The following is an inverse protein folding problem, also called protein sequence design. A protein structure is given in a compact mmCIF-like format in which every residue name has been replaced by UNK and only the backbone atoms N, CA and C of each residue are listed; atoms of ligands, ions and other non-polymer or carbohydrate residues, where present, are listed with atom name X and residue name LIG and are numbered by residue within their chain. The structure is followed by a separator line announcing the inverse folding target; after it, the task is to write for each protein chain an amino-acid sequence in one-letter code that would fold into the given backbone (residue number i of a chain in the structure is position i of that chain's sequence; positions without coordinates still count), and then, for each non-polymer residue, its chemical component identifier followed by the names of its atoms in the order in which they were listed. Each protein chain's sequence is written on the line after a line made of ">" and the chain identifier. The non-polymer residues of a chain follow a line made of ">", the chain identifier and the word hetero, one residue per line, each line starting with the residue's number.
data_IF_158626839475
#
_entry.id   IF_158626839475
#
_cell.length_a   1.000
_cell.length_b   1.000
_cell.length_c   1.000
_cell.angle_alpha   90.00
_cell.angle_beta   90.00
_cell.angle_gamma   90.00
#
_symmetry.space_group_name_H-M   'P 1'
#
loop_
_entity.id
_entity.type
_entity.pdbx_description
1 polymer ?
#
# COMPACT_ATOMS: atom_id res chain seq x y z
N UNK A 1 6.74 -19.80 38.64
CA UNK A 1 6.23 -19.01 37.37
C UNK A 1 6.56 -19.72 36.65
N UNK A 2 5.68 -20.10 35.81
CA UNK A 2 5.72 -20.78 34.59
C UNK A 2 6.61 -20.11 33.65
N UNK A 3 7.41 -20.99 33.27
CA UNK A 3 8.21 -20.29 32.06
C UNK A 3 7.47 -20.14 30.90
N UNK A 4 7.12 -18.66 30.43
CA UNK A 4 6.54 -18.79 28.98
C UNK A 4 7.79 -19.53 28.15
N UNK A 5 7.21 -20.25 27.88
CA UNK A 5 8.02 -20.92 26.13
C UNK A 5 7.73 -19.74 25.28
N UNK A 6 9.05 -18.91 24.82
CA UNK A 6 8.65 -18.15 23.87
C UNK A 6 8.65 -18.55 22.64
N UNK A 7 7.33 -18.59 21.98
CA UNK A 7 6.99 -19.12 20.78
C UNK A 7 8.33 -18.41 19.77
N UNK A 8 8.78 -18.74 18.54
CA UNK A 8 9.22 -18.21 17.53
C UNK A 8 9.14 -17.14 17.17
N UNK A 9 10.26 -16.41 16.79
CA UNK A 9 9.97 -14.83 16.30
C UNK A 9 9.70 -14.96 15.25
N UNK A 10 8.60 -13.65 14.41
CA UNK A 10 8.63 -13.37 12.88
C UNK A 10 8.58 -12.51 12.74
N UNK A 11 9.45 -11.97 11.78
CA UNK A 11 9.51 -10.63 11.16
C UNK A 11 8.27 -10.25 10.38
N UNK A 12 7.66 -9.04 10.87
CA UNK A 12 6.54 -8.35 9.79
C UNK A 12 7.28 -7.00 9.05
N UNK A 13 7.42 -7.23 8.05
CA UNK A 13 7.75 -6.48 7.46
C UNK A 13 6.60 -5.37 6.38
N UNK A 14 6.72 -3.98 6.67
CA UNK A 14 5.74 -2.81 5.91
C UNK A 14 6.63 -2.60 4.52
N UNK A 15 5.68 -2.36 3.67
CA UNK A 15 5.66 -1.86 2.37
C UNK A 15 4.98 -0.60 2.09
N UNK A 16 4.88 0.49 1.70
CA UNK A 16 4.42 1.99 0.98
C UNK A 16 3.99 1.58 -0.34
N UNK A 17 2.78 1.98 -0.87
CA UNK A 17 2.51 2.05 -2.29
C UNK A 17 1.82 3.54 -2.38
N UNK A 18 2.72 4.66 -3.04
CA UNK A 18 2.96 5.89 -3.50
C UNK A 18 1.83 6.24 -4.26
N UNK A 19 1.67 5.51 -4.80
CA UNK A 19 0.15 5.88 -5.87
C UNK A 19 -1.31 5.62 -5.21
N UNK A 20 -1.16 4.33 -4.11
CA UNK A 20 -2.86 4.62 -3.58
C UNK A 20 -2.45 4.63 -2.50
N UNK A 21 -1.51 5.38 -1.53
CA UNK A 21 -1.13 5.55 -0.14
C UNK A 21 -1.49 4.21 0.53
N UNK A 22 -1.27 3.12 0.74
CA UNK A 22 -1.60 1.89 1.00
C UNK A 22 -0.02 1.43 2.07
N UNK A 23 -0.70 1.01 3.21
CA UNK A 23 0.90 0.53 3.88
C UNK A 23 0.17 -1.65 3.64
N UNK A 24 0.99 -2.35 3.52
CA UNK A 24 0.73 -3.61 3.45
C UNK A 24 2.04 -4.55 4.28
N UNK A 25 1.31 -5.01 4.92
CA UNK A 25 2.78 -5.64 6.00
C UNK A 25 2.35 -7.40 5.75
N UNK A 26 3.69 -8.06 5.49
CA UNK A 26 3.47 -9.39 5.28
C UNK A 26 4.67 -9.91 6.45
N UNK A 27 4.55 -11.64 6.28
CA UNK A 27 5.84 -12.25 6.92
C UNK A 27 6.44 -12.84 5.61
N UNK A 28 6.00 -12.81 4.86
CA UNK A 28 6.26 -13.46 3.38
C UNK A 28 7.57 -12.68 2.78
N UNK A 29 8.93 -13.04 3.16
CA UNK A 29 10.23 -12.38 2.73
C UNK A 29 9.98 -12.11 0.93
N UNK A 30 9.57 -13.46 0.05
CA UNK A 30 9.50 -13.13 -0.98
C UNK A 30 8.06 -12.26 -1.92
N UNK A 31 7.34 -11.91 -0.92
CA UNK A 31 6.25 -10.47 -1.06
C UNK A 31 7.24 -9.71 -0.90
N UNK A 32 7.57 -9.54 0.28
CA UNK A 32 8.48 -8.13 0.34
C UNK A 32 9.36 -7.78 -0.13
N UNK A 33 10.36 -9.02 -1.29
CA UNK A 33 11.17 -8.83 -1.98
C UNK A 33 10.36 -8.28 -3.57
N UNK A 34 9.45 -9.30 -3.69
CA UNK A 34 8.72 -8.75 -5.07
C UNK A 34 7.80 -7.33 -5.70
N UNK A 35 7.34 -6.70 -4.21
CA UNK A 35 6.61 -5.91 -4.26
C UNK A 35 7.80 -4.91 -4.55
N UNK A 36 9.01 -4.25 -4.37
CA UNK A 36 9.37 -3.15 -5.28
C UNK A 36 9.39 -2.92 -6.08
N UNK A 37 9.87 -3.76 -7.04
CA UNK A 37 9.81 -4.37 -8.35
C UNK A 37 8.42 -3.95 -9.57
N UNK A 38 7.68 -3.71 -8.69
CA UNK A 38 6.19 -3.27 -9.20
C UNK A 38 5.92 -2.05 -8.50
N UNK A 39 6.55 -1.38 -8.02
CA UNK A 39 6.86 0.49 -7.85
C UNK A 39 6.22 0.08 -6.21
N UNK A 40 6.21 -0.34 -5.26
CA UNK A 40 6.05 -0.40 -3.61
C UNK A 40 7.16 0.07 -3.06
N UNK A 41 7.32 0.63 -2.18
CA UNK A 41 8.73 1.05 -1.69
C UNK A 41 9.17 0.15 0.21
N UNK A 42 9.71 -0.71 0.06
CA UNK A 42 10.04 -1.44 1.26
C UNK A 42 10.57 -0.57 2.17
N UNK A 43 10.14 -0.43 4.03
CA UNK A 43 9.93 -0.33 4.78
C UNK A 43 10.90 -0.33 5.83
N UNK A 44 11.01 -2.03 5.70
CA UNK A 44 11.84 -2.52 6.53
C UNK A 44 11.11 -3.60 7.78
N UNK A 45 11.80 -3.98 8.62
CA UNK A 45 11.02 -4.61 9.89
C UNK A 45 10.05 -3.65 10.49
N UNK A 46 8.85 -3.84 10.64
CA UNK A 46 7.54 -3.31 11.22
C UNK A 46 7.62 -3.80 12.89
N UNK A 47 7.83 -4.29 12.93
CA UNK A 47 7.68 -5.35 14.37
C UNK A 47 7.97 -6.71 14.27
N UNK A 48 8.06 -7.18 15.64
CA UNK A 48 7.96 -8.80 15.51
C UNK A 48 7.04 -9.33 15.84
N UNK A 49 6.44 -10.46 15.51
CA UNK A 49 5.22 -11.43 16.07
C UNK A 49 5.59 -12.60 16.53
N UNK A 50 5.08 -12.90 17.22
CA UNK A 50 5.13 -14.72 17.62
C UNK A 50 4.34 -15.57 16.33
N UNK A 51 5.55 -16.58 16.72
CA UNK A 51 5.02 -17.78 15.49
C UNK A 51 3.72 -18.82 15.92
N UNK A 52 3.35 -18.18 16.96
CA UNK A 52 2.19 -18.64 17.87
C UNK A 52 1.13 -17.87 18.48
N UNK A 53 0.10 -17.80 18.76
CA UNK A 53 -0.73 -16.49 19.11
C UNK A 53 -2.32 -16.77 18.97
N UNK A 54 -2.64 -15.27 18.90
CA UNK A 54 -3.74 -15.25 18.72
C UNK A 54 -3.64 -14.82 16.94
N UNK A 55 -4.46 -15.07 16.23
CA UNK A 55 -4.77 -15.17 14.89
C UNK A 55 -4.78 -13.94 14.68
N UNK A 56 -3.77 -12.62 13.43
CA UNK A 56 -4.67 -11.92 12.70
C UNK A 56 -4.23 -12.47 11.52
N UNK A 57 -5.76 -12.30 10.83
CA UNK A 57 -6.22 -11.97 9.65
C UNK A 57 -5.92 -11.35 8.59
N UNK A 58 -5.35 -11.48 6.97
CA UNK A 58 -5.56 -10.38 6.14
C UNK A 58 -6.58 -10.46 5.30
N UNK A 59 -7.21 -9.64 4.79
CA UNK A 59 -8.47 -9.52 3.85
C UNK A 59 -7.94 -8.59 2.39
N UNK A 60 -8.39 -8.82 1.45
CA UNK A 60 -7.73 -7.70 -0.23
C UNK A 60 -9.52 -7.35 -0.22
N UNK A 61 -9.58 -6.06 -0.33
CA UNK A 61 -10.59 -5.41 -1.16
C UNK A 61 -10.42 -5.65 -2.34
N UNK A 62 -11.03 -6.27 -3.61
CA UNK A 62 -10.50 -6.74 -5.10
C UNK A 62 -11.35 -5.34 -5.79
N UNK A 63 -11.88 -4.65 -5.20
CA UNK A 63 -12.43 -3.29 -5.67
C UNK A 63 -11.70 -1.85 -5.78
N UNK A 64 -11.25 -1.56 -4.59
CA UNK A 64 -10.74 -0.61 -4.01
C UNK A 64 -8.86 -1.34 -4.32
N UNK A 65 -8.39 -2.40 -3.96
CA UNK A 65 -7.07 -2.39 -3.92
C UNK A 65 -6.43 -2.87 -2.68
N UNK A 66 -6.89 -2.35 -1.62
CA UNK A 66 -6.60 -2.25 -0.16
C UNK A 66 -6.59 -3.46 0.76
N UNK A 67 -5.61 -3.36 1.69
CA UNK A 67 -5.61 -4.68 2.52
C UNK A 67 -6.17 -4.27 3.97
N UNK A 68 -6.40 -4.74 4.65
CA UNK A 68 -7.23 -4.77 6.16
C UNK A 68 -6.48 -6.28 6.87
N UNK A 69 -6.34 -5.66 8.06
CA UNK A 69 -5.89 -6.91 9.34
C UNK A 69 -6.36 -6.68 10.42
N UNK A 70 -6.79 -7.81 10.73
CA UNK A 70 -7.94 -8.04 11.91
C UNK A 70 -7.55 -9.38 12.95
N UNK A 71 -7.68 -9.05 14.17
CA UNK A 71 -8.12 -10.22 15.34
C UNK A 71 -9.27 -10.36 15.39
N UNK A 72 -10.15 -10.04 15.03
CA UNK A 72 -11.60 -10.18 15.46
C UNK A 72 -11.83 -11.06 14.31
N UNK A 73 -12.41 -12.62 14.36
CA UNK A 73 -12.96 -13.26 13.23
C UNK A 73 -13.94 -12.84 12.83
N UNK A 74 -15.00 -12.50 13.81
CA UNK A 74 -16.54 -11.95 13.53
C UNK A 74 -16.35 -10.89 11.89
N UNK A 75 -15.33 -9.80 12.16
CA UNK A 75 -14.83 -8.92 11.55
C UNK A 75 -14.49 -9.33 10.39
N UNK A 76 -13.55 -10.27 10.38
CA UNK A 76 -13.09 -11.38 9.15
C UNK A 76 -13.69 -11.70 8.05
N UNK A 77 -14.88 -12.42 9.17
CA UNK A 77 -15.83 -13.15 8.15
C UNK A 77 -16.82 -12.25 7.37
N UNK A 78 -17.48 -10.59 8.35
CA UNK A 78 -18.13 -10.16 7.84
C UNK A 78 -17.91 -9.15 6.48
N UNK A 79 -16.60 -9.09 6.56
CA UNK A 79 -15.94 -8.34 5.77
C UNK A 79 -16.04 -9.55 3.85
N UNK A 80 -15.86 -10.86 4.18
CA UNK A 80 -16.07 -11.15 3.00
C UNK A 80 -17.94 -11.38 2.58
N UNK A 81 -18.49 -11.06 3.31
CA UNK A 81 -19.94 -10.86 2.61
C UNK A 81 -19.95 -9.74 2.56
N UNK A 82 -19.34 -8.80 2.26
CA UNK A 82 -19.00 -7.78 1.43
C UNK A 82 -18.41 -7.81 0.34
N UNK A 83 -17.58 -8.62 -0.02
CA UNK A 83 -16.97 -9.18 -1.29
C UNK A 83 -15.31 -8.54 -1.07
N UNK A 84 -14.84 -8.38 -0.14
CA UNK A 84 -13.65 -8.66 0.34
C UNK A 84 -13.16 -10.25 0.29
N UNK A 85 -12.12 -10.67 -0.05
CA UNK A 85 -11.27 -11.96 -0.14
C UNK A 85 -10.14 -12.09 0.87
N UNK A 86 -10.84 -13.01 2.26
CA UNK A 86 -9.94 -13.66 2.92
C UNK A 86 -8.61 -14.32 2.19
N UNK A 87 -7.45 -13.63 3.44
CA UNK A 87 -5.80 -14.24 2.75
C UNK A 87 -5.77 -15.82 3.50
N UNK A 88 -6.38 -15.11 4.54
CA UNK A 88 -6.38 -16.39 6.25
C UNK A 88 -5.17 -15.67 6.91
N UNK A 89 -4.89 -15.81 7.89
CA UNK A 89 -3.96 -15.89 9.29
C UNK A 89 -2.72 -15.65 8.65
N UNK A 90 -1.70 -14.28 8.70
CA UNK A 90 -0.79 -14.15 7.93
C UNK A 90 0.53 -13.38 9.25
N UNK A 91 -0.11 -13.45 10.59
CA UNK A 91 0.97 -13.46 11.60
C UNK A 91 0.05 -13.74 12.79
N UNK A 92 0.85 -13.93 14.42
CA UNK A 92 0.12 -14.25 14.90
C UNK A 92 -0.04 -12.40 15.86
N UNK A 93 0.04 -12.24 16.93
CA UNK A 93 -0.43 -11.54 18.11
C UNK A 93 -0.35 -12.10 19.53
N UNK A 94 0.83 -11.72 20.25
CA UNK A 94 1.22 -11.87 21.36
C UNK A 94 -0.60 -12.25 22.34
N UNK A 95 -0.82 -13.04 23.56
CA UNK A 95 -1.77 -12.95 24.16
C UNK A 95 -1.19 -12.20 25.55
N UNK A 96 -1.88 -11.62 26.02
CA UNK A 96 -1.82 -10.47 26.83
C UNK A 96 -0.86 -9.19 26.87
N UNK A 97 0.90 -9.19 27.18
CA UNK A 97 1.23 -8.43 27.11
C UNK A 97 1.98 -8.36 26.17
N UNK A 98 2.76 -7.24 25.76
CA UNK A 98 3.96 -7.14 24.71
C UNK A 98 4.19 -5.80 24.03
N UNK A 99 4.45 -5.35 23.16
CA UNK A 99 4.55 -4.01 22.40
C UNK A 99 3.48 -3.67 21.81
N UNK A 100 2.80 -2.68 22.12
CA UNK A 100 1.64 -2.62 21.35
C UNK A 100 1.61 -2.04 20.05
N UNK A 101 0.66 -2.49 19.07
CA UNK A 101 0.58 -2.10 17.73
C UNK A 101 -0.93 -1.61 17.20
N UNK A 102 -0.46 -0.22 17.19
CA UNK A 102 -1.63 0.65 17.38
C UNK A 102 -2.24 0.53 15.77
N UNK A 103 -3.81 0.93 15.55
CA UNK A 103 -4.61 1.06 14.37
C UNK A 103 -4.64 2.36 14.64
N UNK A 104 -4.70 3.07 13.00
CA UNK A 104 -5.28 4.04 12.51
C UNK A 104 -5.89 4.21 11.41
N UNK A 105 -7.08 4.97 11.13
CA UNK A 105 -7.90 4.71 10.19
C UNK A 105 -8.20 6.00 9.59
N UNK A 106 -7.74 6.19 8.14
CA UNK A 106 -7.99 7.46 7.45
C UNK A 106 -9.40 7.21 6.42
N UNK A 107 -10.50 7.72 6.74
CA UNK A 107 -12.22 8.29 5.95
C UNK A 107 -11.63 8.99 4.89
N UNK A 108 -10.92 9.17 4.53
CA UNK A 108 -11.17 10.28 3.22
C UNK A 108 -10.12 9.38 2.58
N UNK A 109 -9.52 8.45 2.35
CA UNK A 109 -9.03 7.18 1.45
C UNK A 109 -9.94 6.56 1.32
N UNK A 110 -9.68 5.69 -0.36
CA UNK A 110 -10.41 4.55 -0.50
C UNK A 110 -9.64 3.47 -0.46
N UNK A 111 -8.67 3.69 -0.28
CA UNK A 111 -7.09 2.26 -0.27
C UNK A 111 -6.53 2.57 0.76
N UNK A 112 -5.65 1.97 1.25
CA UNK A 112 -4.82 3.06 2.38
C UNK A 112 -5.42 3.26 2.87
N UNK A 113 -6.58 2.76 3.54
CA UNK A 113 -7.48 3.09 4.94
C UNK A 113 -7.12 2.92 6.09
N UNK A 114 -6.42 1.54 6.22
CA UNK A 114 -5.98 1.44 7.39
C UNK A 114 -3.71 2.23 7.39
N UNK A 115 -3.69 1.97 8.61
CA UNK A 115 -1.99 1.97 9.46
C UNK A 115 -2.12 1.45 10.83
N UNK A 116 -0.60 0.38 10.83
CA UNK A 116 -0.71 -0.27 11.83
C UNK A 116 1.27 0.47 12.14
N UNK A 117 1.20 0.73 13.82
CA UNK A 117 1.99 1.19 14.20
C UNK A 117 3.09 0.90 15.42
N UNK A 118 4.20 0.43 15.86
CA UNK A 118 4.36 0.35 17.31
C UNK A 118 4.77 1.73 17.62
N UNK A 119 5.02 2.79 16.83
CA UNK A 119 5.61 3.77 17.33
C UNK A 119 4.62 4.89 17.86
N UNK A 120 4.40 5.58 19.07
CA UNK A 120 3.02 6.14 19.28
C UNK A 120 3.51 7.83 18.96
N UNK A 121 4.49 8.07 18.81
CA UNK A 121 4.67 8.93 17.71
C UNK A 121 4.18 9.22 16.19
N UNK A 122 4.16 8.43 15.53
CA UNK A 122 3.73 8.39 14.54
C UNK A 122 2.25 8.21 14.65
N UNK A 123 1.91 7.47 15.04
CA UNK A 123 0.08 7.27 15.83
C UNK A 123 -1.07 8.43 16.54
N UNK A 124 0.59 9.58 17.15
CA UNK A 124 0.02 10.77 17.65
C UNK A 124 0.07 11.84 16.61
N UNK A 125 1.18 11.78 15.63
CA UNK A 125 1.24 12.12 14.45
C UNK A 125 0.49 12.74 13.53
N UNK A 126 0.15 11.31 13.51
CA UNK A 126 -1.22 11.05 12.43
C UNK A 126 -2.37 11.37 12.90
N UNK A 127 -2.69 11.02 13.70
CA UNK A 127 -3.78 11.84 14.41
C UNK A 127 -3.95 13.00 14.45
N UNK A 128 -2.82 13.81 14.71
CA UNK A 128 -2.75 15.54 14.85
C UNK A 128 -3.05 15.88 13.27
N UNK A 129 -3.00 15.45 12.48
CA UNK A 129 -3.35 15.72 10.74
C UNK A 129 -4.69 15.03 10.32
N UNK A 130 -5.33 14.24 11.11
CA UNK A 130 -6.84 13.82 11.20
C UNK A 130 -6.95 12.39 11.00
N UNK A 131 -6.69 11.61 11.35
CA UNK A 131 -6.48 10.05 11.23
C UNK A 131 -7.11 10.06 12.43
N UNK A 132 -8.24 8.96 12.64
CA UNK A 132 -9.08 8.56 13.66
C UNK A 132 -7.59 7.27 14.07
N UNK A 133 -7.88 7.63 15.83
CA UNK A 133 -6.63 6.87 15.88
C UNK A 133 -7.99 5.86 17.10
N UNK A 134 -7.52 4.35 16.35
CA UNK A 134 -8.59 3.62 16.54
C UNK A 134 -7.92 2.47 17.54
N UNK A 135 -7.14 3.21 18.71
CA UNK A 135 -6.42 2.35 19.81
C UNK A 135 -5.82 0.79 19.39
N UNK A 136 -5.29 0.16 20.11
CA UNK A 136 -4.32 -0.86 20.19
C UNK A 136 -5.16 -2.12 18.95
N UNK A 137 -4.46 -2.43 18.35
CA UNK A 137 -5.02 -3.37 17.55
C UNK A 137 -4.33 -4.87 17.76
N UNK A 138 -3.21 -5.05 18.04
CA UNK A 138 -2.49 -6.71 18.69
C UNK A 138 -1.43 -6.16 19.40
N UNK A 139 -0.41 -6.95 20.04
CA UNK A 139 0.63 -7.01 20.81
C UNK A 139 1.77 -8.02 19.98
N UNK A 140 2.59 -7.54 19.62
CA UNK A 140 4.02 -7.36 18.78
C UNK A 140 4.95 -8.27 19.96
N UNK A 141 6.18 -8.95 20.18
CA UNK A 141 7.21 -9.31 20.74
C UNK A 141 7.87 -8.35 20.88
N UNK A 142 8.43 -7.52 19.86
CA UNK A 142 8.79 -6.11 20.08
C UNK A 142 9.01 -5.66 18.68
N UNK A 143 9.02 -4.01 18.87
CA UNK A 143 9.02 -3.36 17.34
C UNK A 143 9.97 -3.35 16.96
N UNK A 144 10.11 -3.12 15.62
CA UNK A 144 10.92 -3.20 14.02
C UNK A 144 11.99 -2.54 14.36
N UNK A 145 13.23 -3.10 13.37
CA UNK A 145 14.30 -2.45 13.57
C UNK A 145 14.47 -1.30 12.21
N UNK A 146 13.26 -1.50 11.91
CA UNK A 146 13.16 -0.68 10.20
C UNK A 146 14.37 -1.53 8.94
N UNK A 147 15.02 -2.24 9.98
CA UNK A 147 16.74 -2.96 8.98
C UNK A 147 15.34 -4.04 7.40
N UNK A 148 16.30 -3.79 6.34
CA UNK A 148 15.49 -4.53 5.54
C UNK A 148 15.25 -3.02 4.70
N UNK A 149 14.95 -2.56 5.06
CA UNK A 149 14.36 -1.23 3.96
C UNK A 149 14.96 -1.26 2.72
N UNK A 150 14.49 -0.73 2.05
CA UNK A 150 14.56 -1.28 -0.15
C UNK A 150 14.21 0.18 -0.08
N UNK A 151 15.25 0.99 -0.43
CA UNK A 151 15.30 2.09 -0.97
C UNK A 151 15.05 2.24 -2.71
N UNK A 152 14.45 2.88 -3.18
CA UNK A 152 14.22 2.93 -4.76
C UNK A 152 15.57 3.15 -5.25
N UNK A 153 16.58 3.48 -4.31
CA UNK A 153 18.14 3.81 -5.15
C UNK A 153 19.03 2.32 -5.26
N UNK A 154 18.10 1.45 -4.42
CA UNK A 154 19.05 0.20 -4.60
C UNK A 154 18.69 -0.81 -5.48
N UNK A 155 20.03 -1.06 -6.38
CA UNK A 155 19.86 -2.12 -7.79
C UNK A 155 19.09 -3.08 -7.54
N UNK A 156 18.11 -3.09 -8.14
CA UNK A 156 17.23 -4.56 -9.03
C UNK A 156 17.94 -5.72 -8.79
N UNK A 157 17.47 -6.92 -8.03
CA UNK A 157 18.06 -8.04 -7.98
C UNK A 157 17.91 -8.50 -9.87
N UNK A 158 19.47 -8.55 -10.60
CA UNK A 158 19.32 -9.01 -11.60
C UNK A 158 18.95 -10.18 -12.26
N UNK A 159 17.89 -10.27 -13.00
CA UNK A 159 17.45 -10.86 -13.47
C UNK A 159 18.49 -11.56 -14.37
N UNK A 160 18.81 -13.21 -14.12
CA UNK A 160 19.84 -13.91 -15.23
C UNK A 160 19.15 -14.05 -16.24
N UNK A 161 19.17 -13.12 -17.24
CA UNK A 161 18.65 -13.80 -18.86
C UNK A 161 20.03 -13.03 -19.34
N UNK A 162 20.91 -14.02 -20.06
CA UNK A 162 22.19 -13.37 -20.37
C UNK A 162 21.95 -13.29 -22.75
N UNK A 163 22.15 -11.81 -22.96
CA UNK A 163 22.07 -11.73 -23.98
C UNK A 163 21.93 -10.57 -24.45
N UNK A 164 23.06 -9.80 -25.03
CA UNK A 164 23.66 -9.13 -26.25
C UNK A 164 23.09 -7.56 -26.32
N UNK A 165 24.80 -7.16 -26.41
CA UNK A 165 25.30 -5.37 -26.08
C UNK A 165 24.82 -5.22 -27.23
N UNK A 166 24.54 -3.21 -26.93
CA UNK A 166 24.49 -2.52 -28.49
C UNK A 166 24.16 -1.24 -27.83
N UNK A 167 25.18 -0.22 -27.73
CA UNK A 167 24.92 0.54 -27.78
C UNK A 167 24.20 1.11 -29.13
N UNK A 168 23.36 2.52 -28.72
CA UNK A 168 23.49 3.55 -29.93
C UNK A 168 21.76 4.21 -29.14
N UNK A 169 22.07 5.65 -29.32
CA UNK A 169 21.09 6.84 -29.27
C UNK A 169 19.94 6.90 -30.11
N UNK A 170 18.57 7.10 -29.83
CA UNK A 170 17.60 7.44 -30.64
C UNK A 170 16.08 7.27 -29.51
N UNK A 171 15.75 8.31 -29.66
CA UNK A 171 14.79 8.39 -28.77
C UNK A 171 13.30 8.03 -29.16
N UNK A 172 12.48 6.82 -28.40
CA UNK A 172 10.94 6.79 -28.73
C UNK A 172 10.34 6.68 -27.07
N UNK A 173 9.62 7.34 -26.91
CA UNK A 173 8.47 7.59 -25.88
C UNK A 173 8.07 5.94 -25.44
N UNK A 174 8.67 6.29 -24.08
CA UNK A 174 7.96 5.25 -23.10
C UNK A 174 7.67 6.10 -22.07
N UNK A 175 6.52 6.77 -22.10
CA UNK A 175 6.17 7.81 -20.96
C UNK A 175 5.57 6.93 -19.40
N UNK A 176 6.15 6.39 -18.26
CA UNK A 176 6.35 5.91 -17.25
C UNK A 176 6.26 6.94 -16.51
N UNK A 177 4.89 7.87 -16.72
CA UNK A 177 4.65 9.28 -16.00
C UNK A 177 4.11 8.85 -14.11
N UNK A 178 4.65 9.60 -13.44
CA UNK A 178 4.23 9.33 -12.20
C UNK A 178 2.81 9.90 -11.89
N UNK A 179 1.47 9.02 -11.78
CA UNK A 179 0.29 9.34 -11.73
C UNK A 179 -0.09 10.16 -10.96
N UNK A 180 0.88 10.07 -9.59
CA UNK A 180 0.12 11.29 -8.29
C UNK A 180 0.81 12.54 -8.56
N UNK A 181 1.34 12.63 -9.62
CA UNK A 181 2.39 14.03 -9.98
C UNK A 181 1.46 14.17 -11.23
N UNK A 182 1.50 13.69 -12.16
CA UNK A 182 1.51 13.63 -13.38
C UNK A 182 -0.29 14.25 -13.79
N UNK A 183 -0.50 15.97 -13.97
CA UNK A 183 -1.58 16.63 -14.21
C UNK A 183 -2.59 15.99 -15.41
N UNK A 184 -3.82 15.63 -15.37
CA UNK A 184 -4.68 15.40 -16.07
C UNK A 184 -6.02 16.10 -16.24
N UNK A 185 -6.62 16.41 -17.09
CA UNK A 185 -7.94 17.73 -17.32
C UNK A 185 -9.11 16.71 -17.52
N UNK A 186 -9.99 17.04 -16.81
CA UNK A 186 -11.39 16.45 -16.80
C UNK A 186 -12.43 17.44 -17.52
N UNK A 187 -13.66 17.51 -18.10
CA UNK A 187 -14.74 18.50 -18.33
C UNK A 187 -15.76 18.05 -17.70
N UNK A 188 -16.17 18.90 -16.81
CA UNK A 188 -17.45 19.19 -15.88
C UNK A 188 -18.41 17.89 -16.32
N UNK A 189 -18.37 17.71 -17.52
CA UNK A 189 -19.41 16.59 -18.03
C UNK A 189 -18.78 15.38 -18.16
N UNK A 190 -17.90 15.36 -18.70
CA UNK A 190 -17.12 14.22 -19.12
C UNK A 190 -16.74 13.46 -18.61
N UNK A 191 -16.72 11.97 -19.00
CA UNK A 191 -16.39 10.83 -18.43
C UNK A 191 -14.78 10.46 -18.58
N UNK A 192 -13.78 10.81 -19.31
CA UNK A 192 -12.78 11.04 -19.10
C UNK A 192 -11.28 12.09 -19.48
N UNK A 193 -10.39 11.84 -19.00
CA UNK A 193 -9.28 12.19 -18.69
C UNK A 193 -8.76 13.11 -19.99
N UNK A 194 -7.83 14.11 -20.20
CA UNK A 194 -7.21 14.59 -21.31
C UNK A 194 -5.71 15.54 -20.73
N UNK A 195 -4.98 15.48 -21.95
CA UNK A 195 -3.60 16.15 -21.50
C UNK A 195 -4.08 17.45 -21.77
N UNK A 196 -3.25 18.53 -21.65
CA UNK A 196 -3.70 20.03 -21.21
C UNK A 196 -4.10 20.63 -22.30
N UNK A 197 -3.78 19.86 -23.02
CA UNK A 197 -3.70 20.91 -24.72
C UNK A 197 -4.68 19.86 -25.61
N UNK A 198 -5.36 18.75 -25.07
CA UNK A 198 -6.66 18.01 -25.59
C UNK A 198 -7.38 19.00 -26.78
N UNK A 199 -7.53 18.75 -27.92
CA UNK A 199 -8.12 19.04 -28.88
C UNK A 199 -9.98 18.98 -28.26
N UNK A 200 -10.65 17.99 -27.70
CA UNK A 200 -11.98 17.64 -27.32
C UNK A 200 -12.01 18.40 -26.16
N UNK A 201 -10.80 19.05 -25.78
CA UNK A 201 -11.67 19.71 -24.32
C UNK A 201 -11.19 21.58 -24.52
N UNK A 202 -11.01 22.15 -26.04
CA UNK A 202 -10.80 23.20 -26.64
C UNK A 202 -12.41 23.85 -26.29
N UNK A 203 -12.43 24.94 -25.68
CA UNK A 203 -13.52 25.66 -25.44
C UNK A 203 -14.01 25.37 -24.15
N UNK A 204 -14.31 24.35 -23.19
CA UNK A 204 -14.62 23.82 -22.23
C UNK A 204 -13.73 24.18 -21.12
N UNK A 205 -14.79 24.68 -20.27
CA UNK A 205 -14.30 24.64 -18.46
C UNK A 205 -13.52 22.94 -18.40
N UNK A 206 -12.57 22.86 -17.81
CA UNK A 206 -11.66 22.08 -17.34
C UNK A 206 -11.42 22.02 -16.22
N UNK A 207 -10.93 21.42 -15.30
CA UNK A 207 -10.56 20.71 -14.00
C UNK A 207 -9.21 19.91 -14.05
N UNK A 208 -7.86 20.70 -13.56
CA UNK A 208 -6.89 19.74 -13.55
C UNK A 208 -7.16 18.94 -11.78
N UNK A 209 -6.71 17.56 -11.99
CA UNK A 209 -6.26 16.34 -11.02
C UNK A 209 -5.15 15.56 -11.40
N UNK A 210 -4.87 14.96 -10.61
CA UNK A 210 -3.63 14.05 -10.63
C UNK A 210 -4.16 12.75 -11.78
N UNK A 211 -3.92 12.01 -12.40
CA UNK A 211 -3.93 10.97 -13.02
C UNK A 211 -4.46 10.29 -12.13
N UNK A 212 -3.88 9.90 -11.05
CA UNK A 212 -4.45 8.71 -10.08
C UNK A 212 -5.71 8.96 -9.45
N UNK A 213 -6.24 10.63 -9.39
CA UNK A 213 -7.37 11.50 -9.17
C UNK A 213 -8.80 10.60 -9.87
N UNK A 214 -7.72 11.07 -11.34
CA UNK A 214 -8.60 10.57 -12.14
C UNK A 214 -9.41 9.37 -12.69
N UNK A 215 -8.34 8.46 -12.64
CA UNK A 215 -8.48 6.61 -12.26
C UNK A 215 -9.65 6.11 -11.12
N UNK A 216 -9.07 6.92 -9.54
CA UNK A 216 -9.96 6.86 -8.97
C UNK A 216 -11.17 6.96 -9.09
N UNK A 217 -11.41 7.96 -9.62
CA UNK A 217 -12.91 8.53 -9.63
C UNK A 217 -13.32 8.03 -11.28
N UNK A 218 -12.92 7.14 -11.64
CA UNK A 218 -13.51 6.32 -12.79
C UNK A 218 -13.34 6.90 -13.84
N UNK A 219 -12.86 8.09 -14.23
CA UNK A 219 -12.23 8.48 -15.77
C UNK A 219 -11.35 7.54 -16.52
N UNK A 220 -11.71 7.47 -17.59
CA UNK A 220 -11.27 6.58 -18.74
C UNK A 220 -10.20 7.75 -19.73
N UNK A 221 -8.86 7.00 -20.13
CA UNK A 221 -8.27 8.05 -21.01
C UNK A 221 -8.76 8.69 -22.17
N UNK A 222 -8.58 9.74 -22.80
CA UNK A 222 -8.93 10.62 -23.61
C UNK A 222 -8.54 9.69 -25.18
N UNK A 223 -8.95 9.12 -25.91
CA UNK A 223 -8.74 8.08 -27.27
C UNK A 223 -7.84 9.34 -27.84
N UNK A 224 -7.89 10.56 -27.95
CA UNK A 224 -7.79 11.75 -29.00
C UNK A 224 -6.67 11.81 -28.94
N UNK A 225 -6.33 12.50 -27.39
CA UNK A 225 -4.95 12.87 -26.99
C UNK A 225 -4.34 11.99 -26.48
N UNK A 226 -4.46 10.80 -26.07
CA UNK A 226 -3.86 9.34 -25.74
C UNK A 226 -3.16 10.08 -24.69
N UNK A 227 -3.62 10.37 -22.96
CA UNK A 227 -2.49 10.62 -22.31
C UNK A 227 -2.35 9.46 -21.60
N UNK A 228 -1.15 9.27 -20.42
CA UNK A 228 -0.98 7.97 -19.97
C UNK A 228 -2.17 7.39 -19.38
N UNK A 229 -2.05 6.59 -19.19
CA UNK A 229 -2.97 5.16 -19.04
C UNK A 229 -2.22 4.61 -17.57
N UNK A 230 -2.84 4.13 -16.14
CA UNK A 230 -2.33 3.11 -15.29
C UNK A 230 -2.46 1.65 -15.91
#
# INVERSE_FOLDING_TARGET
>A
MPSVAFAGELPVYRLYNKWSGEHLYTTNVDEYRYLPTIGWRGEGEAWVSPTEGDPVYRLYNPYSGDHHYTKDSSEYQYLQTLGWRGEGPIFCSLQGEGVPVYRLYNPWLTCGTHLFSTSESEYDNLGAIGWQQEGLAFFAIRAGSGEGAISETDPTPSNPNPGNGGSTNSGTNSDTVDPNTYTVYVTASGKRYHRQSCPSTSGKRTRSMTLAEAVRRNYTPCKDCKPPSM
#
